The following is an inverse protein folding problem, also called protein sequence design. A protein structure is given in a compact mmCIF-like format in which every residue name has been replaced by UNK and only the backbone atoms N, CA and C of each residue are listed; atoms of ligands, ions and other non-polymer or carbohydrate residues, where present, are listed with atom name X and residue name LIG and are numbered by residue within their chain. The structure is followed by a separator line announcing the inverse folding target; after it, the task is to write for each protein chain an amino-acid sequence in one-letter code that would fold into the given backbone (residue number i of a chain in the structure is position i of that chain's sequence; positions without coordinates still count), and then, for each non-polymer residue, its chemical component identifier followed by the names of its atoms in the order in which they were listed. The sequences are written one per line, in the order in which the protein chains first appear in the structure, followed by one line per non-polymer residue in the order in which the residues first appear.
data_IF_830118327586
#
_entry.id   IF_830118327586
#
_cell.length_a   1.000
_cell.length_b   1.000
_cell.length_c   1.000
_cell.angle_alpha   90.00
_cell.angle_beta   90.00
_cell.angle_gamma   90.00
#
_symmetry.space_group_name_H-M   'P 1'
#
loop_
_entity.id
_entity.type
_entity.pdbx_description
1 polymer ?
#
# COMPACT_ATOMS: atom_id res chain seq x y z
N UNK A 1 11.28 -17.77 -7.61
CA UNK A 1 10.99 -16.36 -7.84
C UNK A 1 9.63 -16.13 -8.26
N UNK A 2 9.46 -15.95 -9.61
CA UNK A 2 7.76 -15.97 -10.90
C UNK A 2 6.39 -16.33 -9.93
N UNK A 3 6.35 -17.53 -9.05
CA UNK A 3 5.24 -18.16 -8.78
C UNK A 3 5.00 -17.47 -7.27
N UNK A 4 5.95 -17.09 -6.30
CA UNK A 4 5.37 -16.71 -5.16
C UNK A 4 4.69 -15.15 -5.39
N UNK A 5 5.48 -14.61 -6.66
CA UNK A 5 4.86 -12.80 -6.52
C UNK A 5 3.84 -13.28 -6.98
N UNK A 6 3.50 -14.16 -8.07
CA UNK A 6 2.17 -14.45 -8.41
C UNK A 6 1.19 -14.97 -7.50
N UNK A 7 1.40 -15.61 -6.64
CA UNK A 7 1.09 -16.27 -5.45
C UNK A 7 0.37 -15.23 -4.67
N UNK A 8 1.30 -14.26 -4.38
CA UNK A 8 1.30 -13.46 -3.12
C UNK A 8 0.50 -11.80 -3.47
N UNK A 9 0.31 -11.38 -5.18
CA UNK A 9 -0.46 -10.77 -5.71
C UNK A 9 -1.78 -11.46 -5.76
N UNK A 10 -2.24 -12.34 -5.57
CA UNK A 10 -3.76 -13.17 -6.09
C UNK A 10 -3.91 -12.74 -4.29
N UNK A 11 -3.04 -13.57 -3.43
CA UNK A 11 -3.72 -13.78 -1.82
C UNK A 11 -4.01 -11.89 -1.28
N UNK A 12 -3.15 -11.32 -2.10
CA UNK A 12 -3.18 -9.90 -1.58
C UNK A 12 -4.38 -9.02 -1.87
N UNK A 13 -4.85 -9.00 -3.50
CA UNK A 13 -6.02 -8.98 -4.12
C UNK A 13 -7.32 -9.92 -3.86
N UNK A 14 -7.20 -11.31 -3.69
CA UNK A 14 -8.25 -11.91 -2.46
C UNK A 14 -8.30 -11.07 -1.29
N UNK A 15 -7.51 -11.23 -0.09
CA UNK A 15 -7.66 -10.44 0.94
C UNK A 15 -7.95 -9.09 0.98
N UNK A 16 -7.95 -7.77 -0.17
CA UNK A 16 -8.65 -6.62 -0.51
C UNK A 16 -10.32 -7.07 -0.22
N UNK A 17 -10.33 -7.96 -1.64
CA UNK A 17 -12.08 -8.02 -1.71
C UNK A 17 -12.64 -8.40 -0.75
N UNK A 18 -12.06 -10.03 0.32
CA UNK A 18 -12.55 -10.17 1.46
C UNK A 18 -12.64 -9.00 2.49
N UNK A 19 -11.49 -7.91 2.72
CA UNK A 19 -12.02 -6.77 3.85
C UNK A 19 -13.14 -5.81 3.26
N UNK A 20 -13.15 -5.63 2.41
CA UNK A 20 -14.18 -4.55 1.82
C UNK A 20 -15.72 -5.71 2.12
N UNK A 21 -15.84 -6.33 1.89
CA UNK A 21 -17.32 -7.54 2.47
C UNK A 21 -17.17 -7.44 4.05
N UNK A 22 -15.98 -7.61 4.63
CA UNK A 22 -16.15 -7.71 6.02
C UNK A 22 -16.58 -5.98 6.88
N UNK A 23 -15.89 -4.73 5.88
CA UNK A 23 -16.57 -3.66 6.36
C UNK A 23 -18.04 -3.08 5.82
N UNK A 24 -18.39 -3.56 4.70
CA UNK A 24 -20.07 -3.80 3.98
C UNK A 24 -21.15 -4.03 4.90
N UNK A 25 -20.50 -5.04 5.52
CA UNK A 25 -21.58 -6.03 6.25
C UNK A 25 -21.08 -5.37 8.34
N UNK A 26 -19.91 -4.21 8.46
CA UNK A 26 -19.84 -3.64 9.66
C UNK A 26 -19.46 -5.00 10.49
N UNK A 27 -18.98 -5.55 10.25
CA UNK A 27 -18.43 -7.23 11.47
C UNK A 27 -17.26 -6.72 12.06
N UNK A 28 -16.48 -6.08 11.60
CA UNK A 28 -15.22 -5.95 12.07
C UNK A 28 -15.15 -3.89 11.88
N UNK A 29 -13.80 -3.29 12.47
CA UNK A 29 -13.49 -2.41 12.19
C UNK A 29 -11.99 -2.55 11.88
N UNK A 30 -11.56 -1.42 11.15
CA UNK A 30 -10.50 -1.61 10.12
C UNK A 30 -9.45 -1.40 10.73
N UNK A 31 -9.61 -0.32 12.14
CA UNK A 31 -8.02 -0.73 12.99
C UNK A 31 -8.19 -1.88 13.66
N UNK A 32 -9.46 -2.80 13.87
CA UNK A 32 -8.79 -3.90 14.38
C UNK A 32 -8.26 -5.38 13.18
N UNK A 33 -8.52 -4.77 12.19
CA UNK A 33 -8.25 -6.01 11.06
C UNK A 33 -6.68 -5.63 11.06
N UNK A 34 -6.48 -4.40 10.90
CA UNK A 34 -5.26 -3.83 10.73
C UNK A 34 -4.12 -4.52 11.78
N UNK A 35 -4.41 -3.96 13.25
CA UNK A 35 -3.80 -4.69 13.85
C UNK A 35 -3.57 -6.35 14.21
N UNK A 36 -4.65 -6.93 13.69
CA UNK A 36 -4.63 -8.51 13.72
C UNK A 36 -3.81 -8.81 11.91
N UNK A 37 -3.96 -8.56 11.54
CA UNK A 37 -2.65 -9.09 10.40
C UNK A 37 -1.47 -8.43 10.21
N UNK A 38 -0.92 -7.61 11.35
CA UNK A 38 0.24 -6.74 11.36
C UNK A 38 0.90 -7.93 12.21
N UNK A 39 0.34 -8.09 13.33
CA UNK A 39 0.48 -9.35 14.58
C UNK A 39 0.63 -10.58 13.83
N UNK A 40 -0.53 -10.96 13.11
CA UNK A 40 0.03 -12.49 12.77
C UNK A 40 0.50 -12.41 11.30
N UNK A 41 0.58 -11.95 10.71
CA UNK A 41 2.06 -11.74 9.84
C UNK A 41 3.63 -11.56 10.57
N UNK A 42 3.26 -10.43 11.32
CA UNK A 42 4.59 -10.45 12.10
C UNK A 42 5.31 -11.73 13.05
N UNK A 43 4.12 -12.41 13.52
CA UNK A 43 4.47 -13.57 14.68
C UNK A 43 4.95 -14.84 13.06
N UNK A 44 3.94 -15.07 12.04
CA UNK A 44 4.30 -15.96 11.19
C UNK A 44 5.68 -15.72 10.64
N UNK A 45 6.04 -14.35 10.54
CA UNK A 45 7.42 -14.60 9.86
C UNK A 45 8.35 -14.48 10.41
N UNK A 46 8.31 -14.23 11.77
CA UNK A 46 9.05 -14.74 13.04
C UNK A 46 9.60 -16.23 12.93
N UNK A 47 8.28 -16.56 13.38
CA UNK A 47 8.37 -18.41 13.12
C UNK A 47 9.26 -18.93 12.08
N UNK A 48 8.85 -18.24 10.68
CA UNK A 48 9.45 -18.72 9.59
C UNK A 48 11.32 -18.76 9.93
N UNK A 49 11.39 -17.26 9.91
CA UNK A 49 12.68 -17.19 10.59
C UNK A 49 13.23 -17.86 10.84
N UNK A 50 12.73 -18.26 12.29
CA UNK A 50 13.65 -18.70 13.61
C UNK A 50 14.02 -20.44 13.10
N UNK A 51 12.93 -21.11 12.05
CA UNK A 51 13.03 -22.54 11.97
C UNK A 51 14.15 -22.23 10.54
N UNK A 52 13.86 -21.67 9.64
CA UNK A 52 14.96 -21.66 8.70
C UNK A 52 16.37 -20.88 8.39
N UNK A 53 16.21 -20.16 8.89
CA UNK A 53 17.99 -19.24 9.37
C UNK A 53 18.56 -19.58 10.54
N UNK A 54 18.36 -20.41 11.50
CA UNK A 54 18.56 -20.57 12.83
C UNK A 54 19.39 -19.14 13.73
N UNK A 55 19.21 -18.03 13.30
CA UNK A 55 19.74 -16.75 13.77
C UNK A 55 19.33 -16.24 14.66
N UNK A 56 20.18 -15.58 15.13
CA UNK A 56 19.69 -14.39 16.43
C UNK A 56 18.61 -13.45 16.08
N UNK A 57 17.36 -13.59 16.44
CA UNK A 57 16.04 -12.98 15.58
C UNK A 57 16.45 -11.80 16.41
N UNK A 58 16.88 -11.53 17.38
CA UNK A 58 17.49 -10.11 18.43
C UNK A 58 18.49 -9.34 17.78
N UNK A 59 19.24 -10.18 16.83
CA UNK A 59 20.71 -9.34 16.52
C UNK A 59 20.40 -8.22 15.49
N UNK A 60 18.90 -7.73 15.01
CA UNK A 60 18.79 -6.43 14.48
C UNK A 60 18.68 -5.46 15.83
N UNK A 61 18.34 -5.58 16.89
CA UNK A 61 18.00 -4.78 18.23
C UNK A 61 19.28 -4.41 18.51
N UNK A 62 20.65 -4.89 18.00
CA UNK A 62 21.83 -4.52 18.23
C UNK A 62 22.67 -3.64 17.79
N UNK A 63 22.22 -3.53 16.34
CA UNK A 63 22.32 -2.73 14.70
C UNK A 63 21.99 -1.44 15.18
N UNK A 64 22.77 -0.64 14.46
CA UNK A 64 22.20 0.89 13.67
C UNK A 64 20.71 0.91 13.10
N UNK A 65 20.80 -0.28 12.50
CA UNK A 65 19.22 -0.05 11.49
C UNK A 65 18.18 -0.21 12.58
N UNK A 66 18.01 -0.43 13.86
CA UNK A 66 16.68 -0.39 14.68
C UNK A 66 15.79 0.97 14.25
N UNK A 67 16.39 2.05 14.50
CA UNK A 67 15.50 3.22 13.86
C UNK A 67 15.02 2.71 12.50
N UNK A 68 15.51 3.11 11.33
CA UNK A 68 14.89 2.73 10.26
C UNK A 68 13.75 1.66 9.86
N UNK A 69 14.17 0.63 10.76
CA UNK A 69 13.04 -0.60 11.06
C UNK A 69 11.91 -0.02 11.80
N UNK A 70 12.00 1.07 12.77
CA UNK A 70 10.49 0.91 13.45
C UNK A 70 10.04 1.99 12.24
N UNK A 71 10.45 3.05 11.72
CA UNK A 71 9.83 3.81 10.71
C UNK A 71 9.35 3.25 9.96
N UNK A 72 9.83 1.90 9.25
CA UNK A 72 9.24 1.48 8.14
C UNK A 72 8.27 0.62 8.52
N UNK A 73 8.31 -0.19 10.08
CA UNK A 73 6.90 -0.59 10.44
C UNK A 73 5.71 0.13 10.47
N UNK A 74 5.99 1.69 10.99
CA UNK A 74 4.93 2.70 11.56
C UNK A 74 4.36 3.11 10.37
N UNK A 75 5.26 4.00 9.61
CA UNK A 75 5.08 4.74 8.24
C UNK A 75 4.87 4.09 6.93
N UNK A 76 5.94 2.70 7.08
CA UNK A 76 5.32 2.29 5.68
C UNK A 76 4.75 1.05 5.87
N UNK A 77 4.25 0.21 7.22
CA UNK A 77 3.80 -0.94 6.92
C UNK A 77 1.92 -0.52 7.41
N UNK A 78 2.37 -0.29 8.74
CA UNK A 78 0.67 0.19 9.58
C UNK A 78 0.23 1.26 8.51
N UNK A 79 0.91 2.66 8.16
CA UNK A 79 0.61 3.90 7.24
C UNK A 79 -0.30 3.20 5.97
N UNK A 80 0.44 2.41 4.65
CA UNK A 80 -0.36 1.67 3.91
C UNK A 80 -1.47 0.83 4.18
N UNK A 81 -1.25 0.14 5.04
CA UNK A 81 -2.72 -1.09 6.01
C UNK A 81 -3.74 -0.23 6.20
N UNK A 82 -3.58 0.57 6.81
CA UNK A 82 -4.53 2.07 7.31
C UNK A 82 -4.95 2.52 6.36
N UNK A 83 -4.31 3.21 5.98
CA UNK A 83 -4.71 4.26 4.50
C UNK A 83 -5.82 3.84 3.60
N UNK A 84 -4.87 2.61 3.40
CA UNK A 84 -5.54 1.54 1.96
C UNK A 84 -7.02 0.89 2.49
N UNK A 85 -7.31 0.32 4.06
CA UNK A 85 -8.80 0.28 4.46
C UNK A 85 -9.27 1.40 4.66
N UNK A 86 -9.14 2.61 5.18
CA UNK A 86 -9.43 3.76 4.59
C UNK A 86 -10.62 4.05 3.92
N UNK A 87 -9.50 4.04 2.75
CA UNK A 87 -10.05 3.75 1.02
C UNK A 87 -11.17 2.83 0.30
N UNK A 88 -11.28 1.75 0.98
CA UNK A 88 -12.01 0.68 1.08
C UNK A 88 -13.32 1.02 1.77
N UNK A 89 -13.40 1.38 3.18
CA UNK A 89 -14.48 1.90 3.80
C UNK A 89 -15.34 2.74 2.93
N UNK A 90 -14.53 4.01 2.64
CA UNK A 90 -15.58 4.66 1.38
C UNK A 90 -15.12 5.12 -0.19
N UNK A 91 -14.91 3.64 -0.53
CA UNK A 91 -15.11 3.53 -1.36
C UNK A 91 -15.14 1.76 -1.98
N UNK A 92 -14.33 1.03 -2.46
CA UNK A 92 -13.97 -0.28 -2.84
C UNK A 92 -12.82 -0.99 -2.78
N UNK A 93 -12.61 -1.95 -2.82
CA UNK A 93 -11.27 -2.77 -3.12
C UNK A 93 -10.21 -2.17 -4.25
N UNK A 94 -10.62 -2.09 -5.65
CA UNK A 94 -10.22 -1.97 -6.63
C UNK A 94 -9.83 -0.23 -6.86
N UNK A 95 -10.80 0.09 -6.61
CA UNK A 95 -10.54 1.93 -5.83
C UNK A 95 -8.87 2.17 -5.41
N UNK A 96 -9.09 1.26 -4.43
CA UNK A 96 -7.88 1.55 -2.90
C UNK A 96 -6.64 0.93 -4.25
N UNK A 97 -6.71 0.18 -4.19
CA UNK A 97 -5.83 -0.78 -5.02
C UNK A 97 -5.00 0.21 -6.34
N UNK A 98 -6.35 0.84 -7.19
CA UNK A 98 -5.80 1.95 -8.47
C UNK A 98 -4.99 3.65 -7.85
N UNK A 99 -5.82 3.74 -6.77
CA UNK A 99 -5.26 4.75 -6.23
C UNK A 99 -4.01 4.62 -5.13
N UNK A 100 -3.71 3.57 -4.79
CA UNK A 100 -2.08 3.25 -3.73
C UNK A 100 -1.27 2.95 -5.46
N UNK A 101 -1.83 2.74 -6.36
CA UNK A 101 -0.23 2.43 -7.86
C UNK A 101 -0.65 4.07 -8.05
N UNK A 102 -0.97 5.52 -7.55
CA UNK A 102 -0.01 6.39 -7.82
C UNK A 102 0.90 6.70 -7.60
N UNK A 103 1.21 5.58 -6.96
CA UNK A 103 3.27 5.79 -5.58
C UNK A 103 3.83 6.25 -6.61
N UNK A 104 4.52 5.74 -7.88
CA UNK A 104 5.41 6.28 -9.21
C UNK A 104 5.38 7.90 -9.20
N UNK A 105 4.36 8.25 -9.18
CA UNK A 105 4.30 9.61 -9.37
C UNK A 105 4.77 10.27 -7.81
N UNK A 106 4.45 10.16 -6.82
CA UNK A 106 5.42 10.36 -5.86
C UNK A 106 6.61 10.20 -5.72
N UNK A 107 7.16 8.93 -5.74
CA UNK A 107 8.25 9.06 -5.87
C UNK A 107 9.10 9.72 -7.11
N UNK A 108 8.62 9.72 -8.12
CA UNK A 108 9.28 10.68 -8.74
C UNK A 108 9.23 12.32 -8.90
N UNK A 109 8.37 12.68 -7.89
CA UNK A 109 8.24 14.00 -7.52
C UNK A 109 9.85 13.70 -6.65
N UNK A 110 9.41 12.68 -5.74
CA UNK A 110 10.44 13.04 -4.51
C UNK A 110 12.36 12.80 -5.10
N UNK A 111 12.61 11.97 -5.90
CA UNK A 111 13.52 11.86 -6.23
C UNK A 111 13.84 13.47 -7.66
N UNK A 112 12.57 13.81 -8.20
CA UNK A 112 13.04 15.23 -8.98
C UNK A 112 13.75 16.17 -8.16
N UNK A 113 13.01 16.59 -6.79
CA UNK A 113 13.57 17.69 -5.51
C UNK A 113 14.94 17.06 -4.84
N UNK A 114 14.46 15.78 -4.38
CA UNK A 114 16.16 15.56 -3.67
C UNK A 114 17.43 15.17 -4.75
N UNK A 115 17.25 14.57 -5.51
CA UNK A 115 18.17 13.98 -6.64
C UNK A 115 18.51 14.69 -7.54
N UNK A 116 17.66 15.76 -8.16
CA UNK A 116 17.45 16.62 -9.35
C UNK A 116 17.31 15.71 -10.34
N UNK A 117 17.33 14.47 -10.50
CA UNK A 117 16.87 13.61 -11.96
C UNK A 117 15.92 13.96 -12.25
N UNK A 118 16.26 14.04 -13.33
CA UNK A 118 14.50 14.70 -13.99
C UNK A 118 14.12 13.08 -15.03
N UNK A 119 12.73 12.90 -14.90
CA UNK A 119 12.03 11.60 -15.03
C UNK A 119 12.52 11.65 -16.72
N UNK A 120 12.95 10.02 -16.92
CA UNK A 120 12.90 9.37 -18.30
C UNK A 120 11.64 9.62 -18.62
N UNK A 121 11.87 9.73 -20.55
CA UNK A 121 10.58 9.07 -21.19
C UNK A 121 9.05 8.46 -20.70
N UNK A 122 10.50 7.32 -20.44
CA UNK A 122 9.51 6.09 -20.16
C UNK A 122 8.31 6.04 -18.78
N UNK A 123 9.57 6.67 -17.98
CA UNK A 123 8.71 7.44 -16.47
C UNK A 123 7.27 8.12 -16.52
N UNK A 124 7.97 9.24 -17.50
CA UNK A 124 6.63 10.20 -17.83
C UNK A 124 5.30 9.52 -18.52
N UNK A 125 5.78 8.30 -19.00
CA UNK A 125 4.73 7.70 -20.20
C UNK A 125 3.88 6.78 -19.31
N UNK A 126 4.59 5.96 -18.19
CA UNK A 126 3.66 5.29 -16.94
C UNK A 126 3.41 6.60 -16.03
N UNK A 127 3.58 7.69 -15.57
CA UNK A 127 3.17 8.41 -14.96
C UNK A 127 1.43 9.20 -15.85
N UNK A 128 1.59 9.41 -17.40
CA UNK A 128 0.64 9.45 -17.65
C UNK A 128 -0.46 8.24 -18.03
N UNK A 129 -0.10 6.94 -18.05
CA UNK A 129 -0.77 6.00 -18.04
C UNK A 129 -1.48 5.82 -16.78
N UNK A 130 -1.03 5.96 -15.39
CA UNK A 130 -1.71 6.06 -14.31
C UNK A 130 -1.95 6.82 -14.08
N UNK A 131 -2.62 8.34 -14.58
CA UNK A 131 -3.28 9.31 -14.21
C UNK A 131 -4.13 9.19 -15.35
N UNK A 132 -4.23 8.50 -16.48
CA UNK A 132 -5.71 8.22 -17.01
C UNK A 132 -6.23 7.38 -16.47
N UNK A 133 -5.46 6.28 -16.33
CA UNK A 133 -6.49 4.82 -15.78
C UNK A 133 -6.99 5.46 -14.47
N UNK A 134 -6.32 6.32 -13.72
CA UNK A 134 -7.32 6.86 -12.38
C UNK A 134 -8.30 7.38 -12.87
N UNK A 135 -8.22 8.63 -13.62
CA UNK A 135 -9.21 9.30 -14.30
C UNK A 135 -10.79 8.76 -14.78
N UNK A 136 -10.10 7.77 -15.53
CA UNK A 136 -12.07 6.77 -16.04
C UNK A 136 -12.07 6.00 -14.90
N UNK A 137 -11.50 5.70 -13.76
CA UNK A 137 -12.13 4.68 -13.11
C UNK A 137 -12.87 5.78 -11.73
N UNK A 138 -12.12 7.19 -11.61
CA UNK A 138 -13.11 8.02 -10.82
C UNK A 138 -14.15 8.62 -11.98
N UNK A 139 -14.05 8.58 -12.58
CA UNK A 139 -15.39 9.23 -13.38
C UNK A 139 -16.15 8.13 -14.40
N UNK A 140 -15.65 7.11 -14.17
CA UNK A 140 -16.61 5.95 -14.79
C UNK A 140 -16.56 6.59 -16.41
N UNK A 141 -15.92 6.87 -17.21
CA UNK A 141 -15.81 7.87 -18.15
C UNK A 141 -17.08 8.82 -18.14
N UNK A 142 -17.66 9.53 -17.58
CA UNK A 142 -18.63 10.36 -17.46
C UNK A 142 -17.50 11.82 -16.25
N UNK A 143 -17.40 12.79 -17.25
CA UNK A 143 -16.80 13.88 -17.10
C UNK A 143 -17.32 14.93 -16.37
N UNK A 144 -18.42 14.55 -16.10
CA UNK A 144 -19.86 15.64 -15.54
C UNK A 144 -20.44 14.92 -14.31
N UNK A 145 -19.37 13.51 -13.35
CA UNK A 145 -19.61 13.26 -12.13
C UNK A 145 -18.41 12.47 -11.57
N UNK A 146 -18.07 12.64 -10.78
CA UNK A 146 -16.91 12.47 -9.84
C UNK A 146 -17.93 10.96 -9.05
N UNK A 147 -17.58 9.74 -9.25
CA UNK A 147 -17.92 8.85 -8.71
C UNK A 147 -17.29 7.83 -7.41
N UNK A 148 -16.53 8.67 -7.19
CA UNK A 148 -15.32 8.52 -5.94
C UNK A 148 -16.01 9.85 -5.01
N UNK A 149 -16.11 9.35 -3.62
CA UNK A 149 -16.10 10.22 -2.74
C UNK A 149 -14.51 10.63 -2.42
N UNK A 150 -14.68 12.41 -2.35
CA UNK A 150 -13.68 13.24 -1.64
C UNK A 150 -13.04 12.46 -0.78
N UNK A 151 -13.60 11.87 0.36
CA UNK A 151 -12.86 10.99 1.71
C UNK A 151 -11.96 9.57 0.66
N UNK A 152 -12.76 9.12 0.00
CA UNK A 152 -12.26 7.96 -0.22
C UNK A 152 -10.91 7.78 -1.45
N UNK A 153 -10.73 9.58 -2.15
CA UNK A 153 -9.26 10.49 -3.16
C UNK A 153 -9.05 10.70 -2.16
N UNK A 154 -9.15 11.03 -0.86
CA UNK A 154 -8.11 11.62 0.16
C UNK A 154 -7.35 10.60 0.91
N UNK A 155 -7.91 9.59 1.00
CA UNK A 155 -7.49 8.43 1.54
C UNK A 155 -6.73 7.37 1.00
N UNK A 156 -7.06 7.10 -0.70
CA UNK A 156 -5.99 6.83 -1.40
C UNK A 156 -4.73 7.46 -2.01
N UNK A 157 -5.05 8.82 -1.53
CA UNK A 157 -3.82 9.43 -2.37
C UNK A 157 -2.92 9.79 -1.16
N UNK A 158 -3.27 9.66 -0.08
CA UNK A 158 -2.23 9.36 1.32
C UNK A 158 -1.70 7.88 1.61
N UNK A 159 -2.51 6.82 0.99
CA UNK A 159 -2.04 5.70 0.82
C UNK A 159 -1.01 6.00 -0.06
N UNK A 160 -1.10 6.47 -1.26
CA UNK A 160 -0.40 6.42 -2.29
C UNK A 160 1.20 7.05 -1.48
N UNK A 161 1.42 7.90 -0.85
CA UNK A 161 2.08 8.65 -0.05
C UNK A 161 3.00 7.66 0.92
N UNK A 162 1.87 7.02 1.48
CA UNK A 162 2.54 6.14 2.48
C UNK A 162 3.46 4.75 1.68
N UNK A 163 2.98 4.19 0.57
CA UNK A 163 3.41 3.37 -0.28
C UNK A 163 4.96 3.79 -1.01
N UNK A 164 4.95 4.72 -1.08
CA UNK A 164 6.40 5.60 -1.78
C UNK A 164 7.55 5.75 -1.23
N UNK A 165 7.00 6.02 0.53
CA UNK A 165 7.77 6.17 1.22
C UNK A 165 7.93 4.52 1.70
N UNK A 166 7.57 3.58 1.83
CA UNK A 166 8.01 2.84 1.94
C UNK A 166 8.82 1.98 0.66
N UNK A 167 8.65 2.51 -0.02
CA UNK A 167 8.97 2.15 -1.50
C UNK A 167 10.62 2.46 -1.55
N UNK A 168 11.03 3.83 -1.12
CA UNK A 168 11.88 4.33 -1.27
C UNK A 168 13.22 4.63 -0.50
#
# INVERSE_FOLDING_TARGET
GTLFIVTGTILWGASGVLSQHLFVDKIISAEWLVTVRLILSGITLLCIDAILNKGDIFSIWRTKDKFPLICFGIFGMLGVQYTYFGTIIHSNAATATILQYLMPIVIVFYLLFTTHRLPSFKELFSIFLAIVGTFFLVTKGNFSTLTISLEALIWGLVCACFAAFYTL
#
